data_IF_221229481440
#
_entry.id   IF_221229481440
#
_cell.length_a   1.000
_cell.length_b   1.000
_cell.length_c   1.000
_cell.angle_alpha   90.00
_cell.angle_beta   90.00
_cell.angle_gamma   90.00
#
_symmetry.space_group_name_H-M   'P 1'
#
loop_
_entity.id
_entity.type
_entity.pdbx_description
1 polymer ?
#
# COMPACT_ATOMS: atom_id res chain seq x y z
N UNK A 1 -22.48 -38.64 28.17
CA UNK A 1 -21.56 -38.53 27.33
C UNK A 1 -21.71 -36.71 26.88
N UNK A 2 -22.66 -36.23 26.57
CA UNK A 2 -22.12 -34.51 26.22
C UNK A 2 -21.04 -33.76 26.65
N UNK A 3 -21.62 -33.66 28.23
CA UNK A 3 -20.71 -32.92 29.32
C UNK A 3 -19.27 -32.74 28.88
N UNK A 4 -18.70 -33.51 28.95
CA UNK A 4 -17.16 -33.66 28.43
C UNK A 4 -16.72 -33.89 27.05
N UNK A 5 -17.85 -33.83 26.23
CA UNK A 5 -17.39 -33.47 25.12
C UNK A 5 -17.04 -32.24 24.63
N UNK A 6 -18.97 -31.68 24.92
CA UNK A 6 -18.47 -29.99 24.98
C UNK A 6 -16.89 -29.46 25.56
N UNK A 7 -16.78 -30.00 26.76
CA UNK A 7 -15.44 -29.24 28.12
C UNK A 7 -14.10 -29.75 26.68
N UNK A 8 -13.96 -30.82 25.80
CA UNK A 8 -13.02 -31.19 24.56
C UNK A 8 -13.20 -30.16 23.53
N UNK A 9 -14.28 -30.01 23.03
CA UNK A 9 -14.43 -28.47 22.02
C UNK A 9 -13.98 -27.57 22.99
N UNK A 10 -14.34 -26.90 23.37
CA UNK A 10 -13.98 -25.52 24.45
C UNK A 10 -12.17 -25.52 24.32
N UNK A 11 -12.04 -26.28 24.75
CA UNK A 11 -10.46 -27.00 25.31
C UNK A 11 -9.49 -26.93 23.57
N UNK A 12 -10.00 -27.69 22.78
CA UNK A 12 -9.70 -27.42 21.39
C UNK A 12 -9.27 -25.97 20.78
N UNK A 13 -11.22 -25.34 20.98
CA UNK A 13 -10.77 -24.71 20.12
C UNK A 13 -10.15 -23.04 20.70
N UNK A 14 -10.22 -23.03 22.12
CA UNK A 14 -8.81 -22.17 23.11
C UNK A 14 -7.23 -22.48 22.50
N UNK A 15 -6.82 -24.03 22.09
CA UNK A 15 -5.98 -24.11 21.68
C UNK A 15 -5.73 -23.51 20.23
N UNK A 16 -6.42 -23.39 19.07
CA UNK A 16 -6.47 -23.22 18.20
C UNK A 16 -6.76 -21.85 18.09
N UNK A 17 -6.93 -21.45 19.12
CA UNK A 17 -7.47 -19.63 19.20
C UNK A 17 -5.35 -18.98 19.56
N UNK A 18 -5.09 -19.96 20.24
CA UNK A 18 -3.33 -19.64 20.13
C UNK A 18 -2.62 -19.65 19.09
N UNK A 19 -2.77 -21.02 18.51
CA UNK A 19 -2.04 -21.45 17.45
C UNK A 19 -2.55 -20.20 15.95
N UNK A 20 -3.52 -19.44 16.48
CA UNK A 20 -4.03 -18.62 15.12
C UNK A 20 -3.74 -17.34 15.48
N UNK A 21 -3.34 -16.82 16.43
CA UNK A 21 -2.94 -15.47 17.27
C UNK A 21 -1.67 -15.70 17.25
N UNK A 22 -0.48 -16.62 17.22
CA UNK A 22 0.45 -16.98 16.58
C UNK A 22 1.00 -16.51 15.32
N UNK A 23 0.18 -16.85 14.40
CA UNK A 23 0.01 -16.93 13.08
C UNK A 23 0.09 -15.24 12.81
N UNK A 24 -0.83 -14.71 13.16
CA UNK A 24 -1.49 -13.50 13.07
C UNK A 24 -0.03 -12.50 13.54
N UNK A 25 0.56 -12.69 14.56
CA UNK A 25 1.73 -12.08 15.08
C UNK A 25 2.94 -12.15 14.38
N UNK A 26 2.94 -13.26 13.99
CA UNK A 26 3.98 -13.54 12.82
C UNK A 26 3.76 -12.82 11.56
N UNK A 27 2.41 -12.45 10.94
CA UNK A 27 2.32 -11.85 9.87
C UNK A 27 2.36 -10.57 10.09
N UNK A 28 1.99 -10.16 11.28
CA UNK A 28 2.29 -8.87 11.67
C UNK A 28 3.44 -8.33 11.11
N UNK A 29 4.65 -9.50 11.85
CA UNK A 29 5.73 -8.47 12.09
C UNK A 29 6.42 -8.94 10.53
N UNK A 30 5.84 -9.22 9.73
CA UNK A 30 6.33 -9.56 8.39
C UNK A 30 6.56 -8.51 7.73
N UNK A 31 5.16 -7.82 7.60
CA UNK A 31 4.57 -6.57 7.11
C UNK A 31 5.39 -5.83 7.84
N UNK A 32 5.30 -5.19 9.38
CA UNK A 32 6.52 -4.46 9.64
C UNK A 32 7.82 -4.23 9.03
N UNK A 33 8.38 -5.54 9.15
CA UNK A 33 9.72 -5.59 8.70
C UNK A 33 9.37 -4.65 6.93
N UNK A 34 9.12 -5.14 6.57
CA UNK A 34 9.24 -4.50 4.99
C UNK A 34 8.45 -3.53 4.46
N UNK A 35 7.60 -2.63 5.45
CA UNK A 35 7.40 -0.83 5.94
C UNK A 35 8.60 -0.50 5.85
N UNK A 36 9.70 -0.88 7.33
CA UNK A 36 10.56 -0.49 7.48
C UNK A 36 11.58 -0.20 6.39
N UNK A 37 11.94 -1.47 5.69
CA UNK A 37 12.69 -1.73 4.75
C UNK A 37 12.30 -0.44 3.43
N UNK A 38 10.90 -0.35 3.59
CA UNK A 38 10.86 0.94 2.29
C UNK A 38 11.26 1.87 2.71
N UNK A 39 10.42 2.23 4.32
CA UNK A 39 11.06 3.54 4.87
C UNK A 39 12.60 4.45 4.39
N UNK A 40 13.20 3.26 4.92
CA UNK A 40 14.54 3.57 5.28
C UNK A 40 15.37 3.73 3.84
N UNK A 41 14.71 2.77 2.83
CA UNK A 41 15.25 2.95 1.56
C UNK A 41 14.94 4.38 0.48
N UNK A 42 13.79 4.76 1.04
CA UNK A 42 13.22 5.63 0.24
C UNK A 42 14.10 7.04 0.98
N UNK A 43 14.36 6.67 2.16
CA UNK A 43 15.27 8.00 2.21
C UNK A 43 17.01 8.09 1.93
N UNK A 44 17.15 7.26 0.79
CA UNK A 44 18.36 6.91 0.37
C UNK A 44 18.64 7.12 -1.11
N UNK A 45 17.26 7.61 -1.57
CA UNK A 45 17.48 8.17 -3.43
C UNK A 45 17.52 6.64 -4.35
N UNK A 46 16.61 5.87 -4.30
CA UNK A 46 16.57 4.85 -5.91
C UNK A 46 16.72 3.49 -5.51
N UNK A 47 16.05 2.21 -5.71
CA UNK A 47 16.28 0.93 -5.84
C UNK A 47 14.49 0.66 -6.01
N UNK A 48 13.92 1.02 -7.37
CA UNK A 48 12.09 0.80 -7.52
C UNK A 48 12.01 -0.92 -7.28
N UNK A 49 13.22 -1.86 -8.01
CA UNK A 49 12.68 -2.77 -8.23
C UNK A 49 12.78 -3.57 -7.10
N UNK A 50 13.82 -3.20 -5.84
CA UNK A 50 13.19 -4.00 -4.37
C UNK A 50 12.20 -3.06 -3.82
N UNK A 51 11.73 -2.13 -3.93
CA UNK A 51 10.54 -1.73 -3.40
C UNK A 51 9.01 -2.22 -3.76
N UNK A 52 8.97 -2.72 -4.79
CA UNK A 52 8.42 -3.67 -5.66
C UNK A 52 8.31 -5.34 -5.53
N UNK A 53 9.08 -5.78 -5.08
CA UNK A 53 9.27 -7.09 -4.05
C UNK A 53 8.58 -6.58 -3.26
N UNK A 54 8.92 -5.75 -2.09
CA UNK A 54 8.55 -5.65 -0.91
C UNK A 54 7.38 -5.25 -0.87
N UNK A 55 6.77 -4.55 -1.78
CA UNK A 55 5.42 -4.36 -1.67
C UNK A 55 4.24 -5.40 -2.35
N UNK A 56 4.83 -6.70 -2.93
CA UNK A 56 4.12 -7.13 -3.09
C UNK A 56 4.22 -8.71 -1.79
N UNK A 57 5.45 -8.89 -1.59
CA UNK A 57 5.42 -9.68 -0.06
C UNK A 57 4.99 -9.17 1.32
N UNK A 58 4.62 -7.38 1.11
CA UNK A 58 3.52 -7.13 2.15
C UNK A 58 2.00 -7.47 1.29
N UNK A 59 1.52 -7.55 0.46
CA UNK A 59 0.57 -7.54 -0.16
C UNK A 59 0.06 -8.89 0.58
N UNK A 60 1.10 -10.30 0.02
CA UNK A 60 0.91 -11.82 0.47
C UNK A 60 1.25 -11.75 2.01
N UNK A 61 1.30 -11.04 2.44
CA UNK A 61 1.18 -11.29 4.20
C UNK A 61 -0.06 -10.93 4.77
N UNK A 62 0.00 -9.37 4.47
CA UNK A 62 -1.84 -8.67 4.96
C UNK A 62 -2.59 -9.59 4.06
N UNK A 63 -2.75 -9.91 2.91
CA UNK A 63 -3.72 -10.97 2.60
C UNK A 63 -4.30 -12.29 3.36
N UNK A 64 -2.75 -13.06 3.95
CA UNK A 64 -2.70 -14.19 5.29
C UNK A 64 -3.21 -13.46 6.02
N UNK A 65 -2.86 -12.28 6.49
CA UNK A 65 -3.11 -11.77 7.69
C UNK A 65 -5.17 -11.83 8.09
N UNK A 66 -5.67 -11.26 6.46
CA UNK A 66 -6.85 -10.78 6.52
C UNK A 66 -7.74 -12.13 6.34
N UNK A 67 -7.19 -13.61 6.08
CA UNK A 67 -7.61 -14.78 5.88
C UNK A 67 -7.59 -15.65 6.90
N UNK A 68 -6.57 -15.28 8.32
CA UNK A 68 -6.57 -15.54 9.09
C UNK A 68 -7.09 -15.29 10.60
N UNK A 69 -7.75 -14.03 10.56
CA UNK A 69 -8.28 -13.01 11.21
C UNK A 69 -9.65 -13.34 11.93
N UNK A 70 -10.74 -13.76 10.73
CA UNK A 70 -12.06 -14.28 11.57
C UNK A 70 -12.19 -15.63 11.55
N UNK A 71 -10.91 -16.42 11.28
CA UNK A 71 -10.88 -17.80 12.44
C UNK A 71 -10.28 -17.68 13.73
N UNK A 72 -10.01 -16.69 14.22
CA UNK A 72 -10.24 -16.90 15.69
C UNK A 72 -11.25 -16.16 15.90
N UNK A 73 -11.65 -15.36 15.69
CA UNK A 73 -13.53 -15.17 16.23
C UNK A 73 -14.71 -16.35 15.86
N UNK A 74 -14.53 -17.17 14.83
CA UNK A 74 -14.65 -18.63 14.36
C UNK A 74 -14.32 -19.37 16.25
N UNK A 75 -13.12 -19.55 16.85
CA UNK A 75 -13.10 -20.06 18.23
C UNK A 75 -13.87 -19.68 19.16
N UNK A 76 -13.91 -18.24 19.01
CA UNK A 76 -14.61 -17.76 20.20
C UNK A 76 -16.07 -18.08 19.97
N UNK A 77 -16.92 -18.25 18.94
CA UNK A 77 -18.13 -18.62 18.41
C UNK A 77 -18.29 -20.13 19.16
N UNK A 78 -17.48 -21.17 18.96
CA UNK A 78 -17.15 -22.37 19.05
C UNK A 78 -17.28 -22.63 20.19
N UNK A 79 -16.09 -21.46 21.06
CA UNK A 79 -16.35 -21.81 22.33
C UNK A 79 -17.87 -21.46 23.44
N UNK A 80 -18.60 -20.26 22.87
CA UNK A 80 -19.65 -20.09 23.46
C UNK A 80 -20.34 -20.82 23.51
N UNK A 81 -20.81 -21.28 22.27
CA UNK A 81 -22.31 -22.72 21.57
C UNK A 81 -21.33 -23.53 22.61
N UNK A 82 -20.26 -24.17 22.67
CA UNK A 82 -20.36 -24.98 23.47
C UNK A 82 -20.16 -25.05 25.21
N UNK A 83 -19.68 -23.83 25.56
CA UNK A 83 -20.05 -23.35 26.90
C UNK A 83 -21.47 -23.45 27.13
N UNK A 84 -22.56 -22.90 26.44
CA UNK A 84 -23.82 -22.44 26.63
C UNK A 84 -24.56 -24.33 27.25
N UNK A 85 -23.91 -24.84 25.87
CA UNK A 85 -24.36 -26.39 25.94
C UNK A 85 -23.72 -27.26 27.13
N UNK A 86 -22.62 -26.77 27.55
CA UNK A 86 -22.07 -27.34 29.35
C UNK A 86 -22.81 -26.85 30.00
N UNK A 87 -22.95 -25.68 29.78
CA UNK A 87 -23.99 -25.20 31.40
C UNK A 87 -24.98 -26.00 31.76
N UNK A 88 -26.08 -25.83 30.06
CA UNK A 88 -27.12 -26.40 30.21
C UNK A 88 -27.53 -28.17 30.40
N UNK A 89 -26.33 -28.57 30.07
CA UNK A 89 -26.46 -30.11 30.39
C UNK A 89 -26.09 -29.68 31.76
N UNK A 90 -24.87 -29.54 32.64
CA UNK A 90 -24.98 -29.42 33.52
C UNK A 90 -26.23 -29.14 34.70
N UNK A 91 -26.42 -28.42 34.02
CA UNK A 91 -28.26 -27.64 35.38
C UNK A 91 -28.92 -29.18 34.72
N UNK A 92 -29.23 -29.42 34.24
CA UNK A 92 -29.78 -31.00 33.73
C UNK A 92 -29.68 -32.21 34.67
N UNK A 93 -27.61 -31.85 35.34
CA UNK A 93 -27.76 -33.03 35.66
C UNK A 93 -27.78 -32.60 37.49
N UNK A 94 -27.87 -31.25 37.88
CA UNK A 94 -27.87 -30.66 38.98
C UNK A 94 -29.87 -31.03 39.38
N UNK A 95 -30.69 -30.98 38.42
CA UNK A 95 -32.20 -30.87 38.77
C UNK A 95 -32.14 -32.47 39.04
N UNK A 96 -31.06 -33.48 38.42
CA UNK A 96 -31.56 -34.78 38.64
C UNK A 96 -30.84 -35.20 39.72
N UNK A 97 -29.82 -34.95 39.96
CA UNK A 97 -28.95 -35.07 41.19
C UNK A 97 -30.18 -34.74 42.54
N UNK A 98 -30.81 -33.88 42.68
CA UNK A 98 -31.46 -33.02 43.51
C UNK A 98 -33.30 -33.88 43.34
N UNK A 99 -33.54 -34.48 41.87
CA UNK A 99 -34.46 -35.19 42.32
C UNK A 99 -34.36 -37.18 42.71
N UNK A 100 -33.15 -37.40 42.57
CA UNK A 100 -33.12 -37.94 43.35
C UNK A 100 -32.13 -38.73 44.81
N UNK A 101 -32.51 -37.27 45.17
CA UNK A 101 -31.98 -37.42 46.77
C UNK A 101 -29.95 -37.90 46.53
N UNK A 102 -29.37 -37.54 45.51
CA UNK A 102 -28.29 -37.61 45.31
C UNK A 102 -27.25 -36.49 45.26
N UNK A 103 -26.03 -36.78 45.63
CA UNK A 103 -25.21 -35.40 46.53
C UNK A 103 -24.88 -34.45 44.82
N UNK A 104 -25.18 -33.35 45.06
CA UNK A 104 -25.17 -32.33 43.73
C UNK A 104 -23.98 -31.60 44.42
N UNK A 105 -23.07 -31.69 45.01
CA UNK A 105 -21.49 -31.00 45.10
C UNK A 105 -20.71 -31.14 43.34
N UNK A 106 -21.59 -30.63 42.61
CA UNK A 106 -20.52 -30.13 41.52
C UNK A 106 -19.94 -29.07 41.10
N UNK A 107 -19.44 -28.35 42.27
CA UNK A 107 -18.51 -27.54 42.13
C UNK A 107 -17.26 -27.39 41.21
N UNK A 108 -16.86 -27.74 41.36
CA UNK A 108 -15.70 -28.89 40.10
C UNK A 108 -16.35 -28.43 38.43
N UNK A 109 -17.42 -28.81 38.41
CA UNK A 109 -17.86 -28.59 36.97
C UNK A 109 -18.39 -27.45 36.44
N UNK A 110 -18.16 -26.37 37.55
CA UNK A 110 -19.23 -25.35 37.64
C UNK A 110 -17.82 -24.55 37.51
N UNK A 111 -16.44 -24.44 38.39
CA UNK A 111 -15.23 -23.90 38.12
C UNK A 111 -15.12 -24.08 36.58
N UNK A 112 -14.71 -25.01 35.78
CA UNK A 112 -14.73 -24.76 34.36
C UNK A 112 -15.52 -24.31 33.93
N UNK A 113 -16.60 -24.04 34.24
CA UNK A 113 -17.86 -23.04 33.21
C UNK A 113 -17.15 -21.60 33.49
N UNK A 114 -16.57 -21.45 35.13
CA UNK A 114 -16.17 -19.84 35.27
C UNK A 114 -15.38 -19.42 34.37
N UNK A 115 -14.34 -20.41 34.56
CA UNK A 115 -13.07 -20.33 33.95
C UNK A 115 -13.03 -20.64 32.38
N UNK A 116 -13.37 -20.64 31.79
CA UNK A 116 -14.02 -20.54 30.61
C UNK A 116 -14.40 -19.28 29.95
N UNK A 117 -15.24 -18.66 31.31
CA UNK A 117 -16.06 -17.46 30.92
C UNK A 117 -14.59 -16.29 31.24
N UNK A 118 -14.58 -16.72 32.05
CA UNK A 118 -13.43 -14.99 33.22
C UNK A 118 -12.53 -14.91 31.90
N UNK A 119 -11.80 -16.17 31.91
CA UNK A 119 -10.12 -16.32 30.80
C UNK A 119 -10.35 -16.43 29.45
N UNK A 120 -10.70 -17.59 29.19
CA UNK A 120 -10.74 -18.36 27.34
C UNK A 120 -11.34 -17.14 26.50
N UNK A 121 -13.14 -17.44 26.92
CA UNK A 121 -13.33 -16.55 26.07
C UNK A 121 -13.18 -15.04 25.91
N UNK A 122 -12.77 -14.26 27.12
CA UNK A 122 -12.15 -13.04 27.52
C UNK A 122 -11.04 -12.67 26.57
N UNK A 123 -10.01 -13.78 26.27
CA UNK A 123 -8.50 -14.24 25.95
C UNK A 123 -8.53 -13.83 24.79
N UNK A 124 -9.43 -14.66 24.06
CA UNK A 124 -9.94 -14.78 22.31
C UNK A 124 -10.52 -13.63 22.18
N UNK A 125 -11.25 -13.11 22.81
CA UNK A 125 -12.11 -11.95 21.66
C UNK A 125 -10.90 -10.78 22.20
N UNK A 126 -10.24 -10.35 23.42
CA UNK A 126 -9.44 -9.39 23.49
C UNK A 126 -7.95 -9.62 22.34
N UNK A 127 -8.01 -10.58 21.88
CA UNK A 127 -7.12 -11.22 21.25
C UNK A 127 -7.52 -10.97 19.51
N UNK A 128 -8.57 -11.07 19.46
CA UNK A 128 -9.23 -10.29 18.17
C UNK A 128 -9.74 -9.34 18.00
N UNK A 129 -9.91 -8.34 19.12
CA UNK A 129 -10.00 -6.94 19.01
C UNK A 129 -8.63 -5.99 18.67
N UNK A 130 -7.29 -6.78 19.71
CA UNK A 130 -6.25 -6.01 19.18
C UNK A 130 -5.79 -6.21 17.46
N UNK A 131 -5.72 -7.60 17.28
CA UNK A 131 -5.28 -8.07 16.44
C UNK A 131 -6.05 -7.26 15.17
N UNK A 132 -7.47 -7.15 15.15
CA UNK A 132 -8.21 -6.54 14.10
C UNK A 132 -7.48 -4.45 14.17
N UNK A 133 -7.08 -4.13 15.29
CA UNK A 133 -6.58 -2.71 15.27
C UNK A 133 -5.18 -2.85 14.33
N UNK A 134 -4.40 -4.11 15.06
CA UNK A 134 -3.26 -3.90 14.15
C UNK A 134 -3.18 -3.89 12.78
N UNK A 135 -4.20 -4.76 11.77
CA UNK A 135 -4.77 -4.93 10.32
C UNK A 135 -5.27 -3.31 10.34
N UNK A 136 -5.57 -3.00 10.66
CA UNK A 136 -5.66 -1.38 10.23
C UNK A 136 -4.98 -0.29 10.52
N UNK A 137 -4.24 -0.87 11.55
CA UNK A 137 -3.20 0.05 11.98
C UNK A 137 -1.64 -0.21 10.28
N UNK A 138 -1.62 -1.57 9.96
CA UNK A 138 -0.41 -2.29 8.75
C UNK A 138 -1.31 -1.58 7.39
N UNK A 139 -2.68 -1.34 7.18
CA UNK A 139 -2.97 -1.20 6.20
C UNK A 139 -3.22 0.37 5.92
N UNK A 140 -3.33 1.47 7.13
CA UNK A 140 -2.93 2.74 7.17
C UNK A 140 -1.70 3.06 6.70
N UNK A 141 -0.49 2.44 7.14
CA UNK A 141 0.79 2.98 6.65
C UNK A 141 0.84 2.58 5.37
N UNK A 142 0.40 1.09 4.54
CA UNK A 142 0.44 0.58 3.64
C UNK A 142 0.14 1.78 2.72
N UNK A 143 -0.98 2.22 2.92
CA UNK A 143 -2.01 3.66 1.90
C UNK A 143 -0.71 4.60 1.92
N UNK A 144 -0.10 4.95 2.91
CA UNK A 144 0.92 6.45 3.33
C UNK A 144 1.79 5.67 2.42
N UNK A 145 2.34 5.09 2.55
CA UNK A 145 4.06 4.24 1.83
C UNK A 145 3.57 4.67 0.19
N UNK A 146 2.24 3.82 -0.18
CA UNK A 146 1.61 4.10 -1.88
C UNK A 146 1.72 5.05 -2.36
N UNK A 147 0.86 6.28 -1.39
CA UNK A 147 0.35 7.57 -1.67
C UNK A 147 2.42 8.50 -2.09
N UNK A 148 3.46 8.11 -0.45
CA UNK A 148 4.41 8.71 -0.61
C UNK A 148 5.30 8.21 -2.10
N UNK A 149 4.94 6.67 -2.72
CA UNK A 149 5.82 6.79 -4.15
C UNK A 149 4.94 7.40 -5.35
N UNK A 150 3.38 7.13 -4.93
CA UNK A 150 2.94 8.40 -6.44
C UNK A 150 3.11 9.61 -5.92
N UNK A 151 3.94 9.86 -5.23
CA UNK A 151 4.33 11.56 -4.98
C UNK A 151 5.57 11.29 -5.75
N UNK A 152 6.15 10.99 -5.41
CA UNK A 152 7.90 10.42 -5.91
C UNK A 152 7.92 10.38 -7.29
N UNK A 153 6.83 9.51 -7.99
CA UNK A 153 6.81 9.64 -9.41
C UNK A 153 6.48 10.25 -9.99
N UNK A 154 5.12 11.20 -9.76
CA UNK A 154 4.88 12.27 -10.11
C UNK A 154 5.96 13.12 -10.22
N UNK A 155 6.65 13.79 -9.13
CA UNK A 155 7.79 14.58 -9.19
C UNK A 155 8.42 14.24 -10.08
N UNK A 156 8.90 13.07 -10.56
CA UNK A 156 10.02 12.47 -11.25
C UNK A 156 9.92 12.74 -12.56
N UNK A 157 8.31 12.21 -13.00
CA UNK A 157 7.84 12.33 -14.59
C UNK A 157 7.64 14.25 -14.69
N UNK A 158 7.32 14.93 -13.72
CA UNK A 158 7.43 15.92 -14.08
C UNK A 158 8.91 16.81 -14.20
N UNK A 159 9.55 16.39 -13.58
CA UNK A 159 11.40 16.86 -14.04
C UNK A 159 11.68 15.77 -15.22
N UNK A 160 11.38 15.50 -15.22
CA UNK A 160 11.88 14.44 -16.53
C UNK A 160 11.04 15.25 -17.88
N UNK A 161 9.48 15.51 -17.85
CA UNK A 161 9.17 16.03 -18.80
C UNK A 161 9.54 17.41 -19.22
N UNK A 162 10.29 18.04 -18.01
CA UNK A 162 10.94 19.71 -17.70
C UNK A 162 11.87 19.51 -18.87
N UNK A 163 12.92 18.35 -18.46
CA UNK A 163 14.39 18.11 -18.59
C UNK A 163 13.96 17.93 -20.34
N UNK A 164 13.17 17.15 -21.06
CA UNK A 164 12.67 16.65 -22.37
C UNK A 164 11.72 17.77 -22.79
N UNK A 165 11.50 18.87 -22.23
CA UNK A 165 10.87 20.31 -23.18
C UNK A 165 12.08 21.02 -23.09
N UNK A 166 12.78 21.06 -22.20
CA UNK A 166 13.99 22.06 -22.06
C UNK A 166 15.49 21.24 -23.42
N UNK A 167 15.13 20.45 -23.46
CA UNK A 167 16.24 19.65 -24.16
C UNK A 167 15.83 19.75 -25.33
N UNK A 168 14.28 19.21 -25.75
CA UNK A 168 13.45 18.98 -26.79
C UNK A 168 13.33 20.33 -27.86
N UNK A 169 13.16 21.59 -26.52
CA UNK A 169 13.57 23.16 -27.62
C UNK A 169 14.84 23.18 -27.97
N UNK A 170 15.95 22.82 -27.33
CA UNK A 170 17.24 22.40 -27.86
C UNK A 170 17.62 21.67 -29.03
N UNK A 171 16.38 20.41 -29.20
CA UNK A 171 16.95 19.91 -30.74
C UNK A 171 16.36 19.82 -32.06
N UNK A 172 15.42 20.93 -31.75
CA UNK A 172 14.72 21.78 -32.61
C UNK A 172 15.87 22.36 -33.59
N UNK A 173 17.26 23.09 -33.45
CA UNK A 173 18.72 22.74 -34.43
C UNK A 173 18.62 21.92 -34.88
N UNK A 174 18.55 20.46 -35.46
CA UNK A 174 18.92 19.72 -35.96
C UNK A 174 17.78 19.62 -37.63
N UNK A 175 16.68 19.53 -36.90
CA UNK A 175 15.43 20.21 -37.87
C UNK A 175 15.30 21.36 -38.98
N UNK A 176 16.62 22.54 -38.32
CA UNK A 176 16.91 23.34 -39.19
C UNK A 176 18.38 23.44 -39.52
N UNK A 177 18.89 22.85 -39.83
CA UNK A 177 19.58 22.61 -41.15
C UNK A 177 18.88 22.00 -42.10
N UNK A 178 19.12 23.05 -43.15
CA UNK A 178 18.78 22.51 -44.64
C UNK A 178 20.15 22.76 -45.64
N UNK A 179 20.35 21.74 -46.03
CA UNK A 179 21.80 21.27 -46.45
C UNK A 179 21.01 21.91 -48.41
N UNK A 180 19.92 21.77 -48.25
CA UNK A 180 19.48 22.77 -49.68
C UNK A 180 18.86 23.41 -49.70
N UNK A 181 18.78 24.34 -48.84
CA UNK A 181 18.63 25.67 -49.03
C UNK A 181 17.11 26.35 -49.50
N UNK A 182 16.56 25.56 -49.11
CA UNK A 182 15.27 26.13 -49.36
C UNK A 182 14.72 27.02 -48.31
N UNK A 183 15.09 26.87 -47.23
CA UNK A 183 14.31 27.65 -45.81
C UNK A 183 14.71 29.40 -45.42
N UNK A 184 15.90 29.87 -46.22
CA UNK A 184 16.27 30.84 -46.46
C UNK A 184 15.33 31.27 -47.56
N UNK A 185 15.19 30.99 -48.67
CA UNK A 185 14.16 31.44 -49.80
C UNK A 185 12.84 31.48 -48.86
N UNK A 186 12.18 30.73 -48.16
CA UNK A 186 11.06 30.76 -47.22
C UNK A 186 10.89 32.54 -46.77
N UNK A 187 12.16 32.67 -45.82
CA UNK A 187 12.56 34.15 -44.69
C UNK A 187 12.46 34.64 -45.67
N UNK A 188 13.01 34.62 -47.34
CA UNK A 188 13.54 36.12 -48.31
C UNK A 188 12.15 36.73 -48.74
N UNK A 189 11.04 36.21 -48.86
CA UNK A 189 9.64 36.25 -49.05
C UNK A 189 9.17 37.18 -48.11
N UNK A 190 9.26 36.87 -46.67
CA UNK A 190 8.61 37.76 -45.25
C UNK A 190 10.11 38.98 -45.13
N UNK A 191 11.02 39.15 -45.55
CA UNK A 191 11.83 40.14 -45.68
C UNK A 191 12.63 40.39 -46.97
N UNK A 192 11.95 41.50 -47.51
CA UNK A 192 12.38 41.66 -49.08
C UNK A 192 13.68 42.05 -49.44
N UNK A 193 14.71 43.11 -48.26
CA UNK A 193 15.97 43.21 -48.52
C UNK A 193 17.14 42.31 -48.23
N UNK A 194 16.74 40.30 -47.97
CA UNK A 194 17.54 39.41 -47.19
C UNK A 194 18.06 38.50 -48.73
N UNK A 195 16.77 38.76 -50.01
CA UNK A 195 17.13 37.87 -50.82
C UNK A 195 18.63 37.53 -50.97
N UNK A 196 19.68 38.76 -51.69
CA UNK A 196 21.01 38.77 -52.21
C UNK A 196 21.55 38.30 -50.87
N UNK A 197 21.17 37.80 -49.64
CA UNK A 197 22.05 37.59 -48.33
C UNK A 197 22.14 35.85 -48.97
N UNK A 198 21.03 35.12 -49.09
CA UNK A 198 20.80 33.93 -49.13
C UNK A 198 21.81 32.89 -50.56
N UNK A 199 22.63 34.02 -51.11
CA UNK A 199 23.58 33.53 -52.40
C UNK A 199 25.22 32.96 -51.10
N UNK A 200 24.66 33.40 -50.06
CA UNK A 200 26.50 33.13 -49.48
C UNK A 200 26.19 32.18 -48.21
N UNK A 201 27.13 30.59 -48.78
CA UNK A 201 26.65 29.69 -48.36
C UNK A 201 26.74 30.12 -46.34
N UNK A 202 27.95 30.79 -46.09
CA UNK A 202 27.67 31.26 -44.58
C UNK A 202 26.19 31.76 -43.86
N UNK A 203 25.98 32.40 -44.54
CA UNK A 203 24.72 33.00 -44.48
C UNK A 203 23.59 31.82 -44.14
N UNK A 204 23.26 31.22 -45.49
CA UNK A 204 22.51 30.03 -45.55
C UNK A 204 22.68 29.19 -44.18
N UNK A 205 23.66 28.55 -44.17
CA UNK A 205 23.92 27.39 -43.56
C UNK A 205 24.26 27.22 -41.55
N UNK A 206 24.58 28.91 -41.54
CA UNK A 206 24.97 28.78 -40.37
C UNK A 206 24.07 30.14 -39.55
N UNK A 207 24.12 31.13 -39.86
CA UNK A 207 23.77 32.75 -39.26
C UNK A 207 21.89 32.53 -39.17
N UNK A 208 21.84 32.57 -40.47
CA UNK A 208 19.88 32.00 -40.52
C UNK A 208 19.45 31.10 -39.62
N UNK A 209 19.69 29.63 -39.41
CA UNK A 209 19.44 28.93 -38.05
C UNK A 209 19.80 29.45 -36.93
N UNK A 210 20.85 30.37 -36.34
CA UNK A 210 20.91 30.73 -34.99
C UNK A 210 20.15 31.49 -34.88
N UNK A 211 20.05 32.58 -35.70
CA UNK A 211 19.29 33.66 -35.47
C UNK A 211 17.85 32.88 -34.99
N UNK A 212 17.23 32.15 -35.57
CA UNK A 212 16.13 32.00 -35.62
C UNK A 212 15.75 31.14 -33.86
N UNK A 213 16.94 30.12 -33.83
CA UNK A 213 17.09 29.06 -32.28
C UNK A 213 17.02 30.46 -31.61
N UNK A 214 17.74 31.88 -31.74
CA UNK A 214 17.72 32.86 -30.56
C UNK A 214 16.72 33.46 -30.58
N UNK A 215 15.70 33.56 -31.08
CA UNK A 215 14.51 34.54 -31.45
C UNK A 215 13.24 33.26 -30.97
N UNK A 216 13.37 32.56 -31.11
CA UNK A 216 12.34 31.09 -30.54
C UNK A 216 12.66 30.65 -29.16
N UNK A 217 13.72 30.42 -29.06
CA UNK A 217 14.55 30.52 -27.55
C UNK A 217 13.59 31.64 -26.86
N UNK A 218 14.23 32.87 -27.00
CA UNK A 218 13.45 33.94 -26.41
C UNK A 218 12.27 34.59 -26.00
N UNK A 219 11.71 33.83 -27.45
CA UNK A 219 9.67 33.67 -27.29
C UNK A 219 9.21 33.03 -26.46
N UNK A 220 10.15 31.79 -26.32
CA UNK A 220 9.69 30.48 -25.36
C UNK A 220 10.21 31.06 -23.79
N UNK A 221 10.93 31.59 -23.66
CA UNK A 221 11.58 32.23 -22.06
C UNK A 221 10.54 33.04 -21.85
N UNK A 222 10.00 34.31 -22.73
CA UNK A 222 8.75 35.24 -22.71
C UNK A 222 7.50 34.81 -22.22
N UNK A 223 7.31 33.62 -23.20
CA UNK A 223 6.00 32.42 -22.52
C UNK A 223 6.13 31.62 -21.35
N UNK A 224 7.26 30.90 -20.96
CA UNK A 224 7.14 30.52 -19.62
C UNK A 224 7.40 31.60 -18.66
N UNK A 225 7.60 33.34 -18.67
CA UNK A 225 7.67 34.00 -17.65
C UNK A 225 6.16 34.50 -17.33
N UNK A 226 5.51 34.38 -19.07
CA UNK A 226 4.09 35.09 -18.40
C UNK A 226 3.50 33.91 -17.96
N UNK A 227 3.35 32.48 -18.26
CA UNK A 227 2.46 31.84 -18.07
C UNK A 227 2.79 31.42 -15.87
N UNK A 228 4.30 31.36 -15.78
CA UNK A 228 4.55 31.91 -14.16
C UNK A 228 4.20 32.42 -13.87
N UNK A 229 3.91 33.89 -14.12
CA UNK A 229 3.21 35.13 -13.64
C UNK A 229 1.37 35.50 -13.46
N UNK A 230 0.50 34.32 -14.19
CA UNK A 230 -0.57 33.87 -13.84
C UNK A 230 -1.25 32.92 -12.96
N UNK A 231 0.14 32.41 -12.14
CA UNK A 231 -0.69 31.52 -11.08
C UNK A 231 0.28 32.36 -9.60
#
# INVERSE_FOLDING_TARGET
MGLFSYRNKILWAYSQSRLIKKSLVDLYKQVEANQRLINDQNASGFREQTIAAKLDDIQKYLGNYTLDLPKLNFQNQIIEINLFNYQTRLDIIKQKCQKLGADNNLEFLETFSKEVKENYLLQVTKDYDIMEVALRLLETRLNAIRSQIELEKAERDRNFQTLVTVVGAGTAVTALMDFDGKQCEAVSMLIPPFKNSCKNPWINSVIVPVGLILIFGVIALCFKKILSASR
#
